data_IF_447502821953
#
_entry.id   IF_447502821953
#
_cell.length_a   1.000
_cell.length_b   1.000
_cell.length_c   1.000
_cell.angle_alpha   90.00
_cell.angle_beta   90.00
_cell.angle_gamma   90.00
#
_symmetry.space_group_name_H-M   'P 1'
#
loop_
_entity.id
_entity.type
_entity.pdbx_description
1 polymer ?
#
# COMPACT_ATOMS: atom_id res chain seq x y z
N UNK A 1 -23.29 -3.77 -13.02
CA UNK A 1 -23.72 -2.63 -12.43
C UNK A 1 -23.51 -2.17 -13.94
N UNK A 2 -24.08 -0.34 -13.95
CA UNK A 2 -23.46 -0.12 -15.24
C UNK A 2 -23.56 1.66 -14.39
N UNK A 3 -22.68 1.95 -14.38
CA UNK A 3 -22.12 3.22 -13.18
C UNK A 3 -20.80 4.01 -14.00
N UNK A 4 -20.92 5.44 -13.29
CA UNK A 4 -19.86 5.94 -14.02
C UNK A 4 -18.82 6.22 -12.96
N UNK A 5 -17.84 6.13 -13.30
CA UNK A 5 -16.93 6.23 -12.02
C UNK A 5 -16.06 7.65 -11.69
N UNK A 6 -15.56 8.11 -10.53
CA UNK A 6 -15.25 9.54 -9.94
C UNK A 6 -14.01 8.85 -9.02
N UNK A 7 -12.98 9.59 -9.18
CA UNK A 7 -12.07 9.63 -8.16
C UNK A 7 -11.62 10.52 -7.70
N UNK A 8 -11.58 10.25 -6.39
CA UNK A 8 -11.57 11.53 -5.45
C UNK A 8 -9.80 11.22 -4.83
N UNK A 9 -9.05 11.83 -5.28
CA UNK A 9 -7.67 11.55 -4.87
C UNK A 9 -7.47 12.27 -3.15
N UNK A 10 -6.91 11.58 -2.75
CA UNK A 10 -6.80 12.00 -1.06
C UNK A 10 -5.95 11.31 0.12
N UNK A 11 -5.25 11.45 1.30
CA UNK A 11 -4.26 10.48 1.77
C UNK A 11 -4.91 9.66 2.26
N UNK A 12 -4.07 8.81 2.34
CA UNK A 12 -4.20 7.44 2.03
C UNK A 12 -4.46 6.81 4.02
N UNK A 13 -4.20 7.87 4.58
CA UNK A 13 -4.36 7.88 6.18
C UNK A 13 -6.16 8.06 6.48
N UNK A 14 -7.04 9.11 6.01
CA UNK A 14 -7.82 9.84 5.98
C UNK A 14 -8.77 8.97 5.04
N UNK A 15 -8.58 7.92 4.43
CA UNK A 15 -9.55 7.22 3.24
C UNK A 15 -10.85 5.92 4.48
N UNK A 16 -10.05 5.46 5.12
CA UNK A 16 -11.45 4.86 6.06
C UNK A 16 -12.35 6.36 6.40
N UNK A 17 -11.89 6.93 7.43
CA UNK A 17 -12.58 7.97 8.23
C UNK A 17 -13.54 8.96 7.09
N UNK A 18 -13.15 9.25 6.03
CA UNK A 18 -13.73 9.71 4.70
C UNK A 18 -14.80 9.13 4.04
N UNK A 19 -14.97 7.75 3.77
CA UNK A 19 -15.50 6.32 3.64
C UNK A 19 -17.07 6.63 4.40
N UNK A 20 -16.48 6.37 5.51
CA UNK A 20 -17.46 6.42 6.79
C UNK A 20 -17.99 7.47 6.98
N UNK A 21 -17.72 8.93 6.64
CA UNK A 21 -18.49 10.28 6.70
C UNK A 21 -19.13 10.49 5.23
N UNK A 22 -19.29 9.37 4.67
CA UNK A 22 -20.38 9.65 3.08
C UNK A 22 -19.51 10.29 1.81
N UNK A 23 -18.43 10.61 2.33
CA UNK A 23 -17.86 11.67 1.17
C UNK A 23 -17.60 10.92 -0.25
N UNK A 24 -17.13 9.86 -0.29
CA UNK A 24 -17.35 8.10 -1.19
C UNK A 24 -17.63 7.41 -0.83
N UNK A 25 -18.15 6.33 -2.35
CA UNK A 25 -18.90 5.07 -1.88
C UNK A 25 -18.15 3.87 -1.54
N UNK A 26 -16.74 3.85 -2.18
CA UNK A 26 -15.99 2.94 -2.00
C UNK A 26 -14.42 3.74 -1.88
N UNK A 27 -13.71 2.63 -1.45
CA UNK A 27 -11.88 2.69 -1.23
C UNK A 27 -11.54 1.36 -1.95
N UNK A 28 -10.53 2.01 -3.33
CA UNK A 28 -9.73 1.21 -3.99
C UNK A 28 -8.18 1.75 -3.63
N UNK A 29 -7.47 1.83 -3.24
CA UNK A 29 -5.83 2.01 -2.71
C UNK A 29 -4.87 1.51 -2.27
N UNK A 30 -5.41 -0.15 -2.87
CA UNK A 30 -3.93 -1.23 -2.22
C UNK A 30 -4.13 -1.12 -0.52
N UNK A 31 -5.47 -1.39 -0.60
CA UNK A 31 -5.59 -1.34 0.76
C UNK A 31 -5.76 -2.66 1.34
N UNK A 32 -4.85 -3.21 2.18
CA UNK A 32 -4.99 -4.70 3.25
C UNK A 32 -6.08 -4.68 3.99
N UNK A 33 -6.96 -5.93 3.85
CA UNK A 33 -7.86 -6.72 4.76
C UNK A 33 -7.05 -7.13 6.11
N UNK A 34 -7.46 -6.10 6.94
CA UNK A 34 -6.77 -6.29 8.74
C UNK A 34 -7.54 -6.16 9.52
N UNK A 35 -7.77 -6.85 10.48
CA UNK A 35 -8.96 -6.79 11.72
C UNK A 35 -9.30 -5.53 12.40
N UNK A 36 -8.23 -4.05 11.92
CA UNK A 36 -8.53 -3.26 12.85
C UNK A 36 -9.18 -2.11 11.63
N UNK A 37 -9.09 -2.68 10.45
CA UNK A 37 -10.10 -1.82 9.53
C UNK A 37 -11.33 -2.40 9.62
N UNK A 38 -11.36 -4.02 9.17
CA UNK A 38 -12.76 -4.84 9.58
C UNK A 38 -13.80 -4.69 10.08
N UNK A 39 -13.16 -4.07 11.29
CA UNK A 39 -13.93 -3.00 12.71
C UNK A 39 -14.36 -2.10 12.20
N UNK A 40 -14.43 -0.64 10.80
CA UNK A 40 -14.48 0.27 10.64
C UNK A 40 -15.54 0.40 9.29
N UNK A 41 -15.08 -0.71 8.25
CA UNK A 41 -15.29 -0.73 7.27
C UNK A 41 -15.57 -1.91 7.06
N UNK A 42 -16.88 -2.62 5.88
CA UNK A 42 -17.05 -4.02 4.86
C UNK A 42 -15.60 -3.92 3.86
N UNK A 43 -15.26 -4.95 3.81
CA UNK A 43 -14.26 -5.29 2.48
C UNK A 43 -14.78 -6.33 1.07
N UNK A 44 -14.39 -6.33 -0.42
CA UNK A 44 -15.30 -6.91 -0.88
C UNK A 44 -14.53 -8.28 -0.86
N UNK A 45 -14.54 -9.36 -1.55
CA UNK A 45 -13.58 -9.88 -1.96
C UNK A 45 -12.07 -9.70 -2.09
N UNK A 46 -11.74 -9.93 -2.06
CA UNK A 46 -10.07 -9.68 -2.72
C UNK A 46 -9.79 -9.71 -4.12
N UNK A 47 -9.08 -8.67 -4.78
CA UNK A 47 -8.66 -8.56 -6.33
C UNK A 47 -7.51 -9.30 -6.12
N UNK A 48 -6.12 -8.85 -5.38
CA UNK A 48 -5.13 -9.67 -5.32
C UNK A 48 -4.47 -9.85 -4.18
N UNK A 49 -3.29 -10.36 -3.87
CA UNK A 49 -2.35 -10.73 -3.06
C UNK A 49 -1.62 -9.97 -2.45
N UNK A 50 -1.84 -9.19 -0.98
CA UNK A 50 -0.65 -8.12 -1.09
C UNK A 50 0.75 -8.83 -0.93
N UNK A 51 2.03 -8.24 -1.59
CA UNK A 51 3.31 -8.59 -1.63
C UNK A 51 4.19 -8.33 -0.07
N UNK A 52 5.19 -8.62 0.17
CA UNK A 52 6.08 -7.55 1.54
C UNK A 52 6.30 -6.79 0.94
N UNK A 53 6.70 -5.97 2.14
CA UNK A 53 7.19 -4.51 2.69
C UNK A 53 8.44 -4.45 1.72
N UNK A 54 8.92 -3.78 1.28
CA UNK A 54 10.61 -3.43 1.12
C UNK A 54 11.13 -2.03 1.42
N UNK A 55 11.92 -1.75 1.45
CA UNK A 55 12.57 -0.36 1.88
C UNK A 55 13.28 -0.25 -0.10
N UNK A 56 13.28 1.00 -0.40
CA UNK A 56 14.34 1.32 -1.25
C UNK A 56 15.39 2.45 -0.82
N UNK A 57 16.57 1.84 -1.15
CA UNK A 57 18.02 3.06 -0.79
C UNK A 57 18.69 3.42 -2.11
N UNK A 58 19.15 4.45 -1.76
CA UNK A 58 20.76 4.65 -2.61
C UNK A 58 21.28 3.09 -2.82
N UNK A 59 22.11 2.67 -3.66
CA UNK A 59 22.40 1.06 -3.74
C UNK A 59 23.90 1.51 -3.14
N UNK A 60 24.24 0.42 -2.32
CA UNK A 60 25.45 -0.33 -1.59
C UNK A 60 25.06 1.05 -0.24
N UNK A 61 24.32 1.62 0.34
CA UNK A 61 23.90 2.43 1.56
C UNK A 61 23.11 1.23 2.93
N UNK A 62 22.58 0.40 2.61
CA UNK A 62 21.75 -0.60 3.52
C UNK A 62 21.66 -1.60 2.62
N UNK A 63 21.57 -2.98 3.72
CA UNK A 63 21.60 -4.00 2.99
C UNK A 63 20.19 -4.59 3.69
N UNK A 64 20.10 -4.70 5.38
CA UNK A 64 19.21 -5.02 6.01
C UNK A 64 18.89 -3.57 7.28
N UNK A 65 17.75 -3.73 7.70
CA UNK A 65 17.40 -3.29 8.73
C UNK A 65 18.11 -2.84 9.60
N UNK A 66 19.52 -3.65 10.49
CA UNK A 66 20.17 -3.29 10.82
C UNK A 66 21.24 -2.15 10.38
N UNK A 67 21.38 -2.25 9.21
CA UNK A 67 22.33 -0.94 8.59
C UNK A 67 21.33 0.76 8.72
N UNK A 68 20.04 0.51 8.95
CA UNK A 68 18.88 1.82 9.19
C UNK A 68 19.09 2.18 10.35
N UNK A 69 19.83 1.60 11.66
CA UNK A 69 19.77 1.72 12.61
C UNK A 69 20.15 3.16 12.72
N UNK A 70 19.15 4.31 13.56
CA UNK A 70 18.73 5.41 13.92
C UNK A 70 19.09 6.16 12.79
N UNK A 71 18.71 5.49 11.38
CA UNK A 71 18.91 6.69 10.31
C UNK A 71 17.13 6.66 10.08
N UNK A 72 17.16 8.09 9.03
CA UNK A 72 15.53 8.20 8.69
C UNK A 72 15.22 7.00 8.09
N UNK A 73 13.92 6.79 7.68
CA UNK A 73 13.60 6.02 6.75
C UNK A 73 11.76 6.56 6.64
N UNK A 74 11.39 7.22 5.52
CA UNK A 74 10.43 7.37 5.38
C UNK A 74 9.30 6.63 5.12
N UNK A 75 8.13 6.75 5.75
CA UNK A 75 6.89 5.91 4.74
C UNK A 75 5.72 6.62 4.95
N UNK A 76 4.64 6.11 4.47
CA UNK A 76 3.63 6.63 4.38
C UNK A 76 2.53 6.62 4.99
N UNK A 77 1.80 7.62 5.72
CA UNK A 77 1.07 7.62 7.50
C UNK A 77 -0.20 6.60 7.05
N UNK A 78 -0.18 6.07 8.26
CA UNK A 78 -1.56 4.95 7.75
C UNK A 78 -1.05 3.74 7.59
N UNK A 79 -0.14 3.88 6.92
CA UNK A 79 0.01 2.34 6.41
C UNK A 79 0.43 1.47 6.80
N UNK A 80 0.25 -0.41 6.66
CA UNK A 80 0.99 -1.01 7.74
C UNK A 80 2.30 -1.03 7.82
N UNK A 81 3.60 -0.77 7.10
CA UNK A 81 4.76 -0.11 6.73
C UNK A 81 4.83 0.49 7.90
N UNK A 82 4.04 2.02 8.26
CA UNK A 82 4.55 2.50 9.24
C UNK A 82 4.07 2.20 10.50
N UNK A 83 3.22 1.05 11.07
CA UNK A 83 2.83 0.30 11.74
C UNK A 83 3.97 -1.37 11.88
N UNK A 84 4.67 -1.18 10.67
CA UNK A 84 5.82 -2.35 10.66
C UNK A 84 7.27 -1.95 11.53
N UNK A 85 7.86 -0.71 10.99
CA UNK A 85 9.05 0.04 11.39
C UNK A 85 8.85 0.01 12.93
N UNK A 86 7.47 0.55 13.42
CA UNK A 86 7.31 1.17 14.64
C UNK A 86 7.32 0.10 15.55
N UNK A 87 6.50 -0.78 15.33
CA UNK A 87 6.34 -2.04 16.32
C UNK A 87 7.70 -3.24 16.30
N UNK A 88 8.15 -3.49 14.85
CA UNK A 88 9.02 -4.24 15.01
C UNK A 88 10.32 -3.94 14.43
N UNK A 89 10.53 -2.49 13.90
CA UNK A 89 12.28 -1.81 13.97
C UNK A 89 12.47 -0.63 14.66
N UNK A 90 12.46 -0.59 15.97
CA UNK A 90 12.29 0.15 16.71
C UNK A 90 13.70 1.22 16.48
N UNK A 91 14.51 0.42 16.41
CA UNK A 91 16.26 1.22 16.14
C UNK A 91 16.26 2.36 15.31
N UNK A 92 14.91 2.32 14.11
CA UNK A 92 14.97 2.99 12.71
C UNK A 92 14.03 4.18 12.95
N UNK A 93 15.28 5.03 12.76
CA UNK A 93 12.94 6.74 12.74
C UNK A 93 12.28 7.27 11.81
N UNK A 94 11.84 6.26 11.96
CA UNK A 94 10.51 6.33 10.63
C UNK A 94 9.98 7.34 10.52
N UNK A 95 9.59 7.94 9.55
CA UNK A 95 9.55 9.19 9.46
C UNK A 95 8.49 9.20 8.27
N UNK A 96 7.02 10.04 8.79
CA UNK A 96 5.93 9.74 8.27
C UNK A 96 5.25 10.65 7.23
N UNK A 97 5.22 10.26 5.96
CA UNK A 97 4.77 11.12 4.98
C UNK A 97 3.64 11.16 4.10
N UNK A 98 2.81 12.01 3.77
CA UNK A 98 1.20 12.29 3.53
C UNK A 98 1.28 11.34 2.57
N UNK A 99 2.28 10.88 1.12
CA UNK A 99 2.14 10.00 0.00
C UNK A 99 3.46 9.41 0.09
N UNK A 100 3.61 8.73 -0.98
CA UNK A 100 5.07 7.96 -1.32
C UNK A 100 5.81 8.97 -2.23
N UNK A 101 5.31 9.96 -2.91
CA UNK A 101 5.91 10.80 -3.84
C UNK A 101 6.76 11.34 -2.96
N UNK A 102 6.50 12.36 -1.99
CA UNK A 102 6.93 13.05 -1.21
C UNK A 102 8.07 12.57 -0.28
N UNK A 103 8.13 11.06 -0.30
CA UNK A 103 8.77 10.50 0.30
C UNK A 103 9.96 10.42 -0.24
N UNK A 104 9.77 9.55 -1.86
CA UNK A 104 10.60 9.32 -2.31
C UNK A 104 11.19 10.45 -2.58
N UNK A 105 10.93 11.52 -3.11
CA UNK A 105 11.48 13.27 -3.09
C UNK A 105 12.65 13.12 -1.93
N UNK A 106 11.79 13.19 -0.63
CA UNK A 106 12.41 13.27 0.45
C UNK A 106 14.10 12.39 0.38
N UNK A 107 13.71 11.18 0.07
CA UNK A 107 14.90 10.41 -0.17
C UNK A 107 15.68 10.89 -1.31
N UNK A 108 15.46 11.38 -2.57
CA UNK A 108 16.40 12.18 -3.39
C UNK A 108 16.94 13.35 -2.91
N UNK A 109 16.36 14.04 -2.09
CA UNK A 109 17.41 15.07 -1.81
C UNK A 109 18.14 14.76 -0.34
N UNK A 110 18.14 13.63 0.15
CA UNK A 110 19.27 13.09 0.73
C UNK A 110 18.59 13.37 2.08
N UNK A 111 17.41 13.41 2.32
CA UNK A 111 17.08 14.29 3.42
C UNK A 111 16.69 12.57 4.68
N UNK A 112 16.43 11.62 4.03
CA UNK A 112 16.12 9.99 4.70
C UNK A 112 16.89 9.34 3.97
N UNK A 113 17.04 8.07 4.57
CA UNK A 113 17.84 7.37 3.82
C UNK A 113 17.53 5.97 3.40
N UNK A 114 16.45 5.81 3.62
CA UNK A 114 15.29 4.75 2.34
C UNK A 114 14.18 5.14 2.44
N UNK A 115 13.14 5.00 1.94
CA UNK A 115 11.71 4.34 2.02
C UNK A 115 11.06 3.53 1.84
N UNK A 116 10.10 2.73 3.08
CA UNK A 116 9.74 1.55 3.07
C UNK A 116 8.05 1.67 2.78
N UNK A 117 7.88 0.56 1.76
CA UNK A 117 6.48 0.51 1.07
C UNK A 117 6.11 -0.47 0.24
N UNK A 118 5.38 -0.75 -0.92
CA UNK A 118 4.93 -2.04 -0.98
C UNK A 118 5.91 -2.40 -2.24
N UNK A 119 6.11 -3.64 -2.92
CA UNK A 119 7.47 -4.03 -3.67
C UNK A 119 6.74 -3.35 -5.00
N UNK A 120 5.73 -3.32 -5.85
CA UNK A 120 5.00 -3.18 -6.76
C UNK A 120 5.24 -1.68 -7.24
N UNK A 121 5.19 -0.78 -6.37
CA UNK A 121 5.07 0.43 -5.94
C UNK A 121 6.84 1.08 -6.41
N UNK A 122 7.65 0.07 -5.59
CA UNK A 122 9.19 0.83 -5.39
C UNK A 122 9.48 0.40 -6.28
N UNK A 123 9.59 -0.88 -7.01
CA UNK A 123 10.15 -1.47 -7.44
C UNK A 123 9.98 -1.02 -9.23
N UNK A 124 8.73 -0.29 -9.76
CA UNK A 124 8.30 0.43 -10.62
C UNK A 124 9.34 1.81 -10.65
N UNK A 125 9.16 2.44 -9.68
CA UNK A 125 10.15 3.74 -9.55
C UNK A 125 11.60 3.29 -9.44
N UNK A 126 12.14 2.38 -8.80
CA UNK A 126 13.29 2.07 -9.14
C UNK A 126 13.96 1.97 -10.55
N UNK A 127 13.18 1.04 -11.62
CA UNK A 127 13.11 1.20 -12.88
C UNK A 127 12.94 2.16 -13.62
N UNK A 128 12.93 3.62 -13.18
CA UNK A 128 13.02 4.84 -13.26
C UNK A 128 14.76 5.25 -12.89
N UNK A 129 14.90 4.81 -11.40
CA UNK A 129 15.70 5.59 -11.18
C UNK A 129 16.93 4.51 -10.21
N UNK A 130 17.79 4.20 -11.71
CA UNK A 130 19.27 3.43 -11.11
C UNK A 130 19.89 2.98 -10.45
N UNK A 131 19.75 4.73 -9.56
CA UNK A 131 20.83 4.33 -8.62
C UNK A 131 20.37 4.19 -7.08
N UNK A 132 19.13 3.78 -7.61
CA UNK A 132 18.66 3.11 -5.69
C UNK A 132 18.43 1.67 -5.86
N UNK A 133 18.19 1.03 -5.08
CA UNK A 133 18.01 -0.25 -5.01
C UNK A 133 17.15 -1.00 -4.17
N UNK A 134 16.16 -1.74 -3.81
CA UNK A 134 15.25 -2.36 -3.51
C UNK A 134 16.55 -2.99 -2.23
N UNK A 135 16.30 -2.70 -0.58
CA UNK A 135 17.07 -3.14 0.07
C UNK A 135 16.61 -4.92 0.25
N UNK A 136 17.96 -5.99 0.56
CA UNK A 136 17.84 -7.12 0.70
C UNK A 136 16.73 -8.01 0.98
N UNK A 137 16.75 -7.37 2.69
CA UNK A 137 16.12 -7.72 3.47
C UNK A 137 14.90 -7.05 2.74
N UNK A 138 13.47 -7.77 3.15
CA UNK A 138 12.57 -7.54 3.08
C UNK A 138 11.46 -7.48 4.39
N UNK A 139 10.90 -7.21 5.16
CA UNK A 139 9.46 -7.30 6.18
C UNK A 139 8.40 -8.21 5.66
N UNK A 140 8.74 -9.42 5.88
CA UNK A 140 7.52 -10.73 5.65
C UNK A 140 6.79 -11.27 6.92
N UNK A 141 7.07 -10.31 8.06
CA UNK A 141 6.32 -10.91 8.99
C UNK A 141 4.57 -11.13 8.79
N UNK A 142 3.77 -12.31 9.45
CA UNK A 142 2.57 -12.62 8.86
C UNK A 142 1.68 -11.94 9.51
N UNK A 143 2.23 -11.17 11.08
CA UNK A 143 1.05 -9.91 11.55
C UNK A 143 0.68 -8.94 10.54
N UNK A 144 1.83 -8.75 9.74
CA UNK A 144 1.90 -7.18 8.97
C UNK A 144 1.81 -7.93 7.23
N UNK A 145 2.24 -8.58 6.56
CA UNK A 145 2.23 -9.17 5.45
C UNK A 145 1.70 -10.63 4.97
N UNK A 146 1.45 -10.64 3.98
CA UNK A 146 0.90 -11.76 3.19
C UNK A 146 -0.54 -11.69 3.23
N UNK A 147 -1.25 -10.58 3.34
CA UNK A 147 -2.38 -9.53 3.77
C UNK A 147 -2.92 -9.87 1.68
N UNK A 148 -4.72 -9.40 1.58
CA UNK A 148 -5.18 -9.11 0.78
C UNK A 148 -5.41 -7.94 0.44
N UNK A 149 -5.53 -7.05 -0.76
CA UNK A 149 -6.06 -5.92 -1.08
C UNK A 149 -7.60 -6.30 -1.65
N UNK A 150 -8.37 -5.67 -1.25
CA UNK A 150 -10.05 -5.35 -1.09
C UNK A 150 -10.24 -3.82 -1.44
N UNK A 151 -11.25 -3.82 -1.86
CA UNK A 151 -12.42 -2.97 -2.25
C UNK A 151 -12.77 -2.44 -0.86
N UNK A 152 -12.92 -1.34 0.36
CA UNK A 152 -13.32 -1.20 1.20
C UNK A 152 -15.24 0.09 0.97
N UNK A 153 -16.22 -0.69 1.64
CA UNK A 153 -17.27 0.32 1.79
C UNK A 153 -17.48 0.04 3.28
N UNK A 154 -18.97 1.27 2.96
CA UNK A 154 -19.27 1.41 4.64
C UNK A 154 -19.90 0.23 5.32
N UNK A 155 -19.94 0.03 6.27
CA UNK A 155 -20.39 -1.47 6.86
C UNK A 155 -21.99 -1.60 6.98
N UNK A 156 -22.71 -0.42 6.74
CA UNK A 156 -24.21 -0.43 6.70
C UNK A 156 -24.84 -0.49 4.82
N UNK A 157 -23.73 -0.81 3.68
CA UNK A 157 -24.10 -0.87 2.81
C UNK A 157 -23.68 -1.78 1.78
N UNK A 158 -24.47 -2.95 1.94
CA UNK A 158 -24.10 -4.60 1.92
C UNK A 158 -24.41 -4.61 0.47
N UNK A 159 -25.12 -3.84 -0.12
CA UNK A 159 -26.28 -3.76 -1.60
C UNK A 159 -24.82 -3.49 -2.16
N UNK A 160 -24.34 -2.31 -2.08
CA UNK A 160 -22.99 -1.68 -3.09
C UNK A 160 -21.99 -3.16 -3.05
N UNK A 161 -21.67 -3.41 -1.79
CA UNK A 161 -20.43 -4.37 -1.03
C UNK A 161 -21.36 -5.76 -2.01
N UNK A 162 -22.14 -6.34 -2.06
CA UNK A 162 -22.77 -7.43 -2.92
C UNK A 162 -22.48 -7.15 -4.63
N UNK A 163 -22.84 -6.04 -5.24
CA UNK A 163 -22.79 -5.56 -6.46
C UNK A 163 -21.36 -4.92 -7.25
N UNK A 164 -20.49 -4.81 -5.87
CA UNK A 164 -18.98 -4.85 -6.18
C UNK A 164 -18.03 -6.29 -6.31
N UNK A 165 -18.68 -7.19 -5.32
CA UNK A 165 -18.38 -8.61 -5.23
C UNK A 165 -18.71 -9.64 -7.09
N UNK A 166 -19.75 -9.47 -7.55
CA UNK A 166 -20.44 -9.69 -8.34
C UNK A 166 -19.63 -9.27 -9.82
N UNK A 167 -19.32 -7.65 -9.81
CA UNK A 167 -18.42 -7.10 -10.59
C UNK A 167 -17.14 -7.55 -10.73
N UNK A 168 -16.42 -7.44 -9.40
CA UNK A 168 -15.23 -8.14 -9.20
C UNK A 168 -15.09 -9.94 -10.03
N UNK A 169 -15.87 -10.46 -9.57
CA UNK A 169 -15.98 -12.16 -10.28
C UNK A 169 -16.12 -12.43 -11.64
N UNK A 170 -16.99 -11.03 -12.12
CA UNK A 170 -16.98 -11.18 -14.08
C UNK A 170 -15.43 -10.40 -14.74
N UNK A 171 -15.29 -9.21 -13.39
CA UNK A 171 -13.94 -9.24 -14.39
C UNK A 171 -12.80 -9.89 -14.16
N UNK A 172 -12.80 -10.54 -13.18
CA UNK A 172 -11.62 -11.54 -12.82
C UNK A 172 -11.72 -12.69 -13.42
N UNK A 173 -12.80 -13.06 -14.27
CA UNK A 173 -13.10 -13.70 -15.20
C UNK A 173 -12.42 -13.56 -16.62
N UNK A 174 -12.29 -12.21 -16.76
CA UNK A 174 -11.73 -11.90 -18.40
C UNK A 174 -10.27 -11.97 -18.33
N UNK A 175 -9.87 -12.11 -20.34
CA UNK A 175 -8.85 -12.08 -20.22
C UNK A 175 -7.74 -10.77 -19.85
N UNK A 176 -9.12 -9.26 -20.30
CA UNK A 176 -8.55 -8.75 -19.26
C UNK A 176 -7.89 -8.37 -18.38
N UNK A 177 -8.07 -8.76 -17.54
CA UNK A 177 -8.25 -8.97 -15.62
C UNK A 177 -6.63 -9.14 -15.83
N UNK A 178 -5.99 -10.64 -16.55
CA UNK A 178 -4.82 -10.75 -17.19
C UNK A 178 -4.21 -10.14 -17.80
N UNK A 179 -4.73 -9.37 -18.51
CA UNK A 179 -3.34 -8.81 -19.17
C UNK A 179 -3.07 -7.17 -18.03
N UNK A 180 -4.30 -6.85 -17.36
CA UNK A 180 -3.69 -5.41 -16.72
C UNK A 180 -2.61 -6.38 -15.42
N UNK A 181 -3.07 -7.46 -15.42
CA UNK A 181 -2.04 -8.19 -13.92
C UNK A 181 -0.17 -8.17 -14.40
N UNK A 182 -0.79 -8.04 -15.61
CA UNK A 182 0.61 -8.46 -16.84
C UNK A 182 1.22 -7.12 -16.94
N UNK A 183 0.98 -6.01 -17.42
CA UNK A 183 0.89 -4.90 -17.50
C UNK A 183 1.49 -4.22 -16.02
N UNK A 184 1.46 -4.20 -15.23
CA UNK A 184 1.45 -3.59 -14.10
C UNK A 184 2.40 -4.01 -12.71
N UNK A 185 2.62 -5.86 -13.23
CA UNK A 185 3.06 -6.57 -11.79
C UNK A 185 3.92 -7.63 -12.51
N UNK A 186 4.57 -7.75 -13.80
CA UNK A 186 5.48 -8.42 -13.80
C UNK A 186 6.03 -9.18 -13.04
#
# INVERSE_FOLDING_TARGET
MQAQCQFTAQRFDTLIPALRFKKFDAVIAGMEVIPMREKQVAFSRPYRQALSGVVIVNKDVAHTFADLKAKKVGVVKGTLHQRYLRDKQKAVQAVPYDDVASALAALKAGQITGVMGDFATLDAWQQENPDYAIMDERATDPAYYGKQYAIAVRKDDPELLNAINDALAAVMATPDFQQMQQKWFK
#
